data_IF_272553018372
#
_entry.id   IF_272553018372
#
_cell.length_a   1.000
_cell.length_b   1.000
_cell.length_c   1.000
_cell.angle_alpha   90.00
_cell.angle_beta   90.00
_cell.angle_gamma   90.00
#
_symmetry.space_group_name_H-M   'P 1'
#
loop_
_entity.id
_entity.type
_entity.pdbx_description
1 polymer ?
#
# COMPACT_ATOMS: atom_id res chain seq x y z
N UNK A 1 29.39 -7.01 10.21
CA UNK A 1 28.08 -6.80 9.60
C UNK A 1 27.75 -5.92 8.22
N UNK A 2 29.15 -5.80 6.86
CA UNK A 2 28.81 -5.76 5.90
C UNK A 2 28.07 -6.73 5.02
N UNK A 3 28.26 -8.41 5.03
CA UNK A 3 28.02 -9.04 3.98
C UNK A 3 26.58 -9.61 4.03
N UNK A 4 25.48 -9.55 5.57
CA UNK A 4 24.37 -9.71 6.16
C UNK A 4 23.60 -8.82 5.18
N UNK A 5 23.95 -7.42 4.84
CA UNK A 5 23.18 -5.66 4.29
C UNK A 5 23.64 -6.22 3.07
N UNK A 6 24.90 -6.97 2.35
CA UNK A 6 24.69 -7.03 0.78
C UNK A 6 23.56 -8.45 0.94
N UNK A 7 23.65 -9.37 0.99
CA UNK A 7 22.40 -10.61 1.10
C UNK A 7 21.32 -9.82 1.00
N UNK A 8 21.26 -9.16 1.80
CA UNK A 8 19.63 -8.78 1.61
C UNK A 8 19.22 -7.94 0.77
N UNK A 9 20.25 -6.70 0.35
CA UNK A 9 19.83 -6.27 -0.72
C UNK A 9 19.88 -6.68 -2.14
N UNK A 10 20.47 -8.50 -2.46
CA UNK A 10 20.85 -9.29 -3.60
C UNK A 10 19.29 -9.63 -3.67
N UNK A 11 18.86 -10.69 -2.45
CA UNK A 11 17.57 -11.15 -2.47
C UNK A 11 16.77 -10.21 -2.85
N UNK A 12 16.33 -8.90 -2.43
CA UNK A 12 15.72 -7.66 -2.97
C UNK A 12 15.66 -7.73 -3.88
N UNK A 13 16.54 -7.40 -4.78
CA UNK A 13 17.22 -7.21 -6.24
C UNK A 13 16.29 -8.02 -6.95
N UNK A 14 16.76 -9.79 -6.74
CA UNK A 14 16.43 -10.78 -7.32
C UNK A 14 14.47 -10.97 -7.19
N UNK A 15 14.14 -10.74 -5.82
CA UNK A 15 12.37 -10.83 -5.82
C UNK A 15 12.13 -9.79 -6.66
N UNK A 16 12.05 -8.34 -6.91
CA UNK A 16 12.13 -7.40 -7.67
C UNK A 16 11.38 -7.54 -9.47
N UNK A 17 12.70 -8.41 -9.28
CA UNK A 17 12.82 -8.89 -10.83
C UNK A 17 11.48 -9.97 -11.51
N UNK A 18 11.97 -11.37 -10.76
CA UNK A 18 11.06 -12.61 -10.89
C UNK A 18 9.35 -12.09 -10.74
N UNK A 19 9.00 -11.63 -9.41
CA UNK A 19 7.90 -11.04 -9.27
C UNK A 19 7.34 -10.14 -10.72
N UNK A 20 7.51 -9.36 -11.33
CA UNK A 20 7.41 -8.14 -12.19
C UNK A 20 7.32 -9.05 -13.55
N UNK A 21 8.34 -9.79 -13.88
CA UNK A 21 8.17 -10.56 -14.96
C UNK A 21 7.05 -11.34 -14.88
N UNK A 22 6.71 -12.59 -14.22
CA UNK A 22 5.53 -13.34 -13.98
C UNK A 22 4.26 -12.76 -13.98
N UNK A 23 4.11 -11.11 -13.62
CA UNK A 23 2.79 -10.44 -13.26
C UNK A 23 2.93 -10.31 -14.69
N UNK A 24 3.39 -9.62 -15.79
CA UNK A 24 3.34 -9.12 -17.17
C UNK A 24 3.06 -9.86 -17.59
N UNK A 25 3.40 -11.40 -17.72
CA UNK A 25 3.35 -12.29 -18.72
C UNK A 25 1.77 -13.31 -18.63
N UNK A 26 1.54 -13.11 -17.20
CA UNK A 26 0.21 -13.46 -16.77
C UNK A 26 -0.95 -12.74 -17.04
N UNK A 27 -0.73 -11.27 -17.38
CA UNK A 27 -1.62 -10.32 -17.77
C UNK A 27 -1.94 -10.50 -19.18
N UNK A 28 -0.81 -10.38 -19.96
CA UNK A 28 -0.76 -10.26 -21.42
C UNK A 28 -1.67 -11.78 -22.13
N UNK A 29 -1.72 -12.50 -21.74
CA UNK A 29 -2.07 -14.08 -22.03
C UNK A 29 -3.63 -13.70 -21.33
N UNK A 30 -4.29 -13.48 -20.87
CA UNK A 30 -5.57 -12.96 -20.51
C UNK A 30 -6.43 -11.98 -20.51
N UNK A 31 -5.95 -11.11 -21.85
CA UNK A 31 -6.47 -10.28 -22.88
C UNK A 31 -7.10 -9.98 -23.80
N UNK A 32 -6.74 -11.28 -24.87
CA UNK A 32 -7.04 -11.50 -25.90
C UNK A 32 -8.56 -11.61 -25.76
N UNK A 33 -9.66 -11.61 -24.93
CA UNK A 33 -10.81 -11.52 -24.89
C UNK A 33 -11.69 -10.38 -24.57
N UNK A 34 -12.22 -9.70 -25.50
CA UNK A 34 -12.96 -8.51 -25.80
C UNK A 34 -13.21 -7.20 -26.03
N UNK A 35 -12.70 -7.18 -27.40
CA UNK A 35 -13.45 -5.81 -27.95
C UNK A 35 -13.98 -6.30 -29.13
N UNK A 36 -14.99 -5.83 -29.48
CA UNK A 36 -16.04 -5.83 -31.00
C UNK A 36 -16.33 -6.85 -31.87
N UNK A 37 -17.12 -7.53 -31.88
CA UNK A 37 -18.13 -8.13 -33.20
C UNK A 37 -19.64 -7.71 -32.64
N UNK A 38 -20.22 -7.13 -34.10
CA UNK A 38 -21.28 -7.30 -34.33
C UNK A 38 -21.90 -8.38 -35.16
N UNK A 39 -23.15 -8.26 -35.29
CA UNK A 39 -23.82 -9.75 -36.60
C UNK A 39 -22.95 -9.78 -37.80
N UNK A 40 -23.16 -11.11 -38.79
CA UNK A 40 -23.26 -12.13 -38.94
C UNK A 40 -23.02 -13.11 -39.33
N UNK A 41 -23.50 -14.36 -39.84
CA UNK A 41 -24.55 -15.51 -39.20
C UNK A 41 -23.64 -17.00 -39.71
N UNK A 42 -24.22 -18.16 -38.94
CA UNK A 42 -23.55 -19.31 -38.98
C UNK A 42 -22.81 -20.09 -39.80
N UNK A 43 -22.06 -20.84 -39.61
CA UNK A 43 -21.79 -22.22 -40.01
C UNK A 43 -21.44 -23.55 -39.25
N UNK A 44 -21.59 -24.52 -38.75
CA UNK A 44 -21.30 -25.47 -37.76
C UNK A 44 -19.84 -26.39 -37.90
N UNK A 45 -19.50 -26.95 -36.57
CA UNK A 45 -18.07 -27.71 -36.47
C UNK A 45 -18.26 -28.53 -37.38
N UNK A 46 -16.95 -29.09 -37.89
CA UNK A 46 -16.64 -30.55 -37.88
C UNK A 46 -15.30 -31.04 -36.98
N UNK A 47 -15.67 -31.90 -36.44
CA UNK A 47 -14.32 -33.46 -36.03
C UNK A 47 -13.22 -32.99 -35.36
N UNK A 48 -13.01 -33.04 -34.41
CA UNK A 48 -11.35 -34.00 -34.17
C UNK A 48 -11.27 -35.39 -34.38
N UNK A 49 -10.07 -35.49 -35.38
CA UNK A 49 -9.26 -36.81 -34.80
C UNK A 49 -8.00 -36.62 -34.11
N UNK A 50 -7.33 -38.21 -33.57
CA UNK A 50 -6.67 -38.15 -32.64
C UNK A 50 -5.09 -38.62 -32.85
N UNK A 51 -4.41 -38.51 -32.07
CA UNK A 51 -2.85 -39.35 -31.96
C UNK A 51 -2.24 -38.96 -30.89
N UNK A 52 -1.54 -39.24 -30.25
CA UNK A 52 -0.79 -40.89 -29.82
C UNK A 52 0.00 -41.05 -28.67
N UNK A 53 0.09 -42.02 -28.20
CA UNK A 53 1.15 -42.19 -27.14
C UNK A 53 2.59 -42.39 -26.99
N UNK A 54 3.25 -42.33 -26.44
CA UNK A 54 4.66 -43.30 -26.22
C UNK A 54 5.26 -43.31 -24.45
N UNK A 55 6.40 -43.79 -24.35
CA UNK A 55 6.00 -44.87 -23.47
C UNK A 55 7.27 -44.39 -21.69
N UNK A 56 7.05 -45.18 -21.24
CA UNK A 56 8.23 -45.42 -19.89
C UNK A 56 9.73 -46.45 -20.34
N UNK A 57 10.47 -46.41 -19.71
CA UNK A 57 10.81 -47.47 -18.80
C UNK A 57 11.16 -47.56 -17.37
N UNK A 58 11.42 -48.91 -16.20
CA UNK A 58 11.51 -48.65 -15.38
C UNK A 58 12.57 -49.56 -14.46
N UNK A 59 13.26 -49.37 -13.57
CA UNK A 59 14.01 -50.80 -12.75
C UNK A 59 14.89 -49.82 -11.77
N UNK A 60 15.71 -50.66 -10.77
CA UNK A 60 15.52 -51.97 -10.27
C UNK A 60 15.89 -51.56 -8.61
N UNK A 61 15.65 -52.33 -7.71
CA UNK A 61 15.57 -52.54 -6.01
C UNK A 61 17.31 -53.54 -5.69
N UNK A 62 17.47 -52.91 -4.31
CA UNK A 62 18.59 -54.23 -3.74
C UNK A 62 18.15 -54.30 -2.39
N UNK A 63 18.25 -55.55 -2.09
CA UNK A 63 18.11 -55.46 -0.09
C UNK A 63 19.40 -55.77 0.18
N UNK A 64 20.18 -55.71 1.42
CA UNK A 64 20.72 -56.43 2.06
C UNK A 64 20.76 -55.79 3.44
N UNK A 65 20.78 -56.20 4.90
CA UNK A 65 20.50 -57.13 5.84
C UNK A 65 20.34 -57.44 7.32
N UNK A 66 20.29 -58.35 8.41
CA UNK A 66 19.67 -58.25 9.35
C UNK A 66 20.98 -58.28 10.29
N UNK A 67 20.76 -58.02 11.79
CA UNK A 67 20.78 -58.71 12.94
C UNK A 67 20.79 -58.12 14.15
N UNK A 68 20.34 -58.63 15.27
CA UNK A 68 19.32 -58.44 17.00
C UNK A 68 20.64 -58.24 17.89
N UNK A 69 20.04 -57.83 18.82
CA UNK A 69 20.25 -57.43 20.17
C UNK A 69 19.31 -56.55 20.97
N UNK A 70 18.67 -57.09 22.05
CA UNK A 70 18.46 -56.38 23.53
C UNK A 70 18.42 -55.57 23.54
N UNK A 71 17.34 -55.44 25.17
CA UNK A 71 16.60 -54.17 25.69
C UNK A 71 17.31 -53.58 27.10
N UNK A 72 16.73 -52.75 27.79
CA UNK A 72 17.09 -52.41 28.86
C UNK A 72 16.18 -51.26 29.54
N UNK A 73 15.71 -50.60 30.66
CA UNK A 73 14.57 -49.84 30.90
C UNK A 73 15.16 -48.12 31.48
N UNK A 74 15.28 -47.02 30.40
CA UNK A 74 15.27 -45.40 31.07
C UNK A 74 13.96 -44.94 30.10
N UNK A 75 12.72 -45.59 30.36
CA UNK A 75 11.46 -45.08 29.50
C UNK A 75 10.50 -44.17 31.01
N UNK A 76 10.85 -44.03 32.23
CA UNK A 76 9.84 -43.49 33.18
C UNK A 76 10.17 -42.15 33.35
N UNK A 77 10.70 -41.22 32.74
CA UNK A 77 10.94 -39.84 33.02
C UNK A 77 10.85 -38.85 31.79
N UNK A 78 11.76 -39.40 30.52
CA UNK A 78 11.63 -38.59 29.39
C UNK A 78 9.98 -38.23 28.64
N UNK A 79 9.31 -39.46 28.86
CA UNK A 79 8.33 -38.94 28.46
C UNK A 79 7.01 -37.89 28.67
N UNK A 80 7.46 -37.77 30.01
CA UNK A 80 6.82 -36.31 30.27
C UNK A 80 7.26 -35.01 30.01
N UNK A 81 8.43 -35.17 29.63
CA UNK A 81 9.32 -33.13 29.56
C UNK A 81 9.21 -33.42 27.87
N UNK A 82 8.97 -34.31 27.01
CA UNK A 82 9.44 -34.51 25.73
C UNK A 82 7.81 -34.02 25.35
N UNK A 83 6.88 -34.71 25.63
CA UNK A 83 5.35 -33.99 25.66
C UNK A 83 4.79 -32.97 25.57
N UNK A 84 5.06 -32.40 26.88
CA UNK A 84 4.95 -30.84 27.18
C UNK A 84 5.56 -30.20 26.56
N UNK A 85 7.10 -30.40 26.04
CA UNK A 85 8.13 -29.62 24.95
C UNK A 85 7.13 -29.40 23.84
N UNK A 86 6.86 -30.36 23.46
CA UNK A 86 6.32 -30.30 21.60
C UNK A 86 5.27 -29.95 21.46
N UNK A 87 3.93 -30.07 22.50
CA UNK A 87 2.76 -29.48 22.49
C UNK A 87 2.98 -27.55 22.97
N UNK A 88 3.31 -27.57 23.42
CA UNK A 88 4.37 -26.22 23.78
C UNK A 88 5.01 -25.71 22.30
N UNK A 89 5.93 -26.32 22.34
CA UNK A 89 6.70 -26.37 20.75
C UNK A 89 5.25 -26.41 19.41
N UNK A 90 4.14 -26.73 19.30
CA UNK A 90 2.89 -26.91 18.62
C UNK A 90 2.48 -25.52 19.01
N UNK A 91 1.81 -25.43 20.01
CA UNK A 91 1.14 -24.02 20.33
C UNK A 91 2.29 -22.70 20.10
N UNK A 92 3.23 -22.61 19.76
CA UNK A 92 4.14 -21.74 19.41
C UNK A 92 4.24 -21.71 18.08
N UNK A 93 4.22 -22.78 17.00
CA UNK A 93 3.80 -23.32 15.81
C UNK A 93 2.89 -22.42 15.29
N UNK A 94 1.54 -23.02 16.39
CA UNK A 94 0.42 -22.95 15.53
C UNK A 94 -0.01 -21.27 16.44
N UNK A 95 0.82 -20.56 16.83
CA UNK A 95 0.43 -18.85 17.31
C UNK A 95 1.40 -18.27 16.43
N UNK A 96 2.40 -18.95 15.95
CA UNK A 96 3.35 -18.04 14.72
C UNK A 96 2.51 -18.38 13.36
N UNK A 97 2.30 -19.63 13.04
CA UNK A 97 1.24 -19.62 12.00
C UNK A 97 -0.07 -18.63 11.95
N UNK A 98 -0.49 -18.05 13.30
CA UNK A 98 -1.92 -17.10 13.13
C UNK A 98 -1.37 -16.45 13.26
N UNK A 99 0.34 -15.98 13.93
CA UNK A 99 0.91 -14.59 13.37
C UNK A 99 1.74 -14.51 12.45
N UNK A 100 1.67 -15.11 11.28
CA UNK A 100 2.56 -14.87 10.16
C UNK A 100 1.36 -14.71 8.66
N UNK A 101 0.24 -15.23 9.00
CA UNK A 101 -1.40 -14.50 7.83
C UNK A 101 -2.18 -13.62 8.88
N UNK A 102 -2.27 -12.36 8.30
CA UNK A 102 -3.16 -11.74 8.61
C UNK A 102 -4.43 -12.19 8.27
N UNK A 103 -5.54 -13.58 8.59
CA UNK A 103 -6.30 -13.73 8.12
C UNK A 103 -7.63 -13.55 9.35
N UNK A 104 -7.72 -12.29 9.04
CA UNK A 104 -8.73 -11.94 9.25
C UNK A 104 -9.48 -11.73 8.08
N UNK A 105 -10.79 -12.46 7.80
CA UNK A 105 -11.92 -11.80 6.42
C UNK A 105 -12.00 -10.77 6.62
N UNK A 106 -12.01 -9.57 5.70
CA UNK A 106 -12.94 -8.58 5.93
C UNK A 106 -13.91 -8.46 6.69
N UNK A 107 -14.14 -7.90 7.68
CA UNK A 107 -15.67 -8.11 8.41
C UNK A 107 -15.76 -6.58 9.01
N UNK A 108 -17.00 -6.27 8.16
CA UNK A 108 -17.77 -4.99 8.11
C UNK A 108 -18.08 -4.70 9.25
N UNK A 109 -17.34 -4.09 10.20
CA UNK A 109 -17.53 -3.18 11.72
C UNK A 109 -18.63 -2.51 11.75
N UNK A 110 -19.40 -2.31 11.95
CA UNK A 110 -20.39 -1.32 12.43
C UNK A 110 -19.33 -0.23 13.10
N UNK A 111 -19.49 1.68 12.73
CA UNK A 111 -19.22 2.03 13.06
C UNK A 111 -19.68 3.17 14.21
N UNK A 112 -19.06 3.23 15.11
CA UNK A 112 -19.84 3.78 16.53
C UNK A 112 -20.46 5.27 16.85
N UNK A 113 -21.46 4.99 15.96
CA UNK A 113 -21.75 6.29 15.98
C UNK A 113 -22.89 6.94 16.57
N UNK A 114 -22.54 6.82 18.52
CA UNK A 114 -23.34 7.25 19.68
C UNK A 114 -22.88 8.61 19.84
N UNK A 115 -22.03 9.00 19.36
CA UNK A 115 -21.15 10.63 19.69
C UNK A 115 -21.84 11.50 18.51
N UNK A 116 -22.22 11.14 17.70
CA UNK A 116 -22.80 12.03 16.60
C UNK A 116 -24.52 11.89 16.55
N UNK A 117 -24.07 13.69 17.04
CA UNK A 117 -25.49 14.11 17.50
C UNK A 117 -26.47 15.55 16.36
N UNK A 118 -25.81 15.42 15.69
CA UNK A 118 -26.27 16.73 14.79
C UNK A 118 -26.46 15.89 13.26
N UNK A 119 -27.47 16.21 12.88
CA UNK A 119 -28.26 16.30 11.20
C UNK A 119 -27.18 16.53 10.72
N UNK A 120 -26.04 17.37 10.52
CA UNK A 120 -25.30 17.98 9.86
C UNK A 120 -24.63 17.20 9.03
N UNK A 121 -23.80 16.02 10.14
CA UNK A 121 -23.31 14.99 9.21
C UNK A 121 -23.88 13.70 8.79
N UNK A 122 -25.31 13.73 8.56
CA UNK A 122 -26.29 12.45 7.70
C UNK A 122 -25.48 12.39 6.23
N UNK A 123 -25.28 13.43 5.52
CA UNK A 123 -24.46 13.37 4.32
C UNK A 123 -23.10 12.62 4.07
N UNK A 124 -22.27 12.94 5.22
CA UNK A 124 -20.81 12.50 5.50
C UNK A 124 -20.91 10.89 5.87
N UNK A 125 -21.99 10.87 6.80
CA UNK A 125 -22.29 9.42 7.36
C UNK A 125 -22.75 8.47 6.26
N UNK A 126 -23.48 8.38 5.20
CA UNK A 126 -24.36 8.08 4.45
C UNK A 126 -23.13 7.99 3.23
N UNK A 127 -22.21 9.21 2.77
CA UNK A 127 -21.29 8.89 2.12
C UNK A 127 -19.98 7.67 2.43
N UNK A 128 -20.28 7.67 3.79
CA UNK A 128 -19.04 6.98 4.53
C UNK A 128 -19.15 5.32 4.36
N UNK A 129 -20.60 4.96 4.53
CA UNK A 129 -21.22 3.81 4.69
C UNK A 129 -20.92 3.74 2.93
N UNK A 130 -21.21 4.14 2.18
CA UNK A 130 -20.98 3.88 0.87
C UNK A 130 -19.82 3.28 0.44
N UNK A 131 -18.74 4.47 0.86
CA UNK A 131 -17.19 4.09 0.79
C UNK A 131 -16.74 3.24 1.63
N UNK A 132 -17.15 2.50 2.22
CA UNK A 132 -16.96 1.01 2.87
C UNK A 132 -17.29 0.18 2.81
N UNK A 133 -18.29 -0.15 2.20
CA UNK A 133 -19.01 -1.16 1.17
C UNK A 133 -18.73 -1.85 0.24
N UNK A 134 -18.43 -0.41 -0.80
CA UNK A 134 -18.18 -0.52 -1.87
C UNK A 134 -16.38 -1.25 -1.90
N UNK A 135 -15.21 -0.57 -0.57
CA UNK A 135 -14.01 -1.36 -0.46
C UNK A 135 -13.92 -2.90 -0.11
N UNK A 136 -15.14 -3.19 0.63
CA UNK A 136 -15.59 -4.96 1.01
C UNK A 136 -15.53 -5.35 -0.11
N UNK A 137 -16.69 -4.79 -0.85
CA UNK A 137 -17.21 -5.55 -1.81
C UNK A 137 -16.00 -5.73 -2.55
N UNK A 138 -14.99 -4.83 -3.25
CA UNK A 138 -14.03 -5.25 -3.78
C UNK A 138 -13.36 -5.88 -3.28
N UNK A 139 -12.49 -6.21 -2.34
CA UNK A 139 -11.92 -6.78 -1.44
C UNK A 139 -12.02 -8.26 -1.78
N UNK A 140 -13.54 -8.21 -1.14
CA UNK A 140 -14.21 -9.68 -1.41
C UNK A 140 -13.75 -10.34 -2.79
N UNK A 141 -13.99 -9.67 -3.84
CA UNK A 141 -14.22 -10.29 -5.38
C UNK A 141 -12.50 -10.08 -5.86
N UNK A 142 -11.47 -8.99 -5.13
CA UNK A 142 -9.97 -9.34 -5.56
C UNK A 142 -9.48 -10.36 -4.80
N UNK A 143 -9.29 -10.44 -3.33
CA UNK A 143 -8.86 -11.22 -2.75
C UNK A 143 -8.97 -12.63 -2.78
N UNK A 144 -10.08 -13.24 -3.87
CA UNK A 144 -10.12 -14.23 -4.29
C UNK A 144 -9.22 -15.22 -5.37
N UNK A 145 -8.32 -14.01 -6.13
CA UNK A 145 -7.41 -14.30 -6.91
C UNK A 145 -5.89 -14.65 -6.92
N UNK A 146 -5.42 -13.73 -5.59
CA UNK A 146 -4.04 -13.73 -4.67
C UNK A 146 -4.15 -13.12 -3.47
N UNK A 147 -2.97 -13.80 -2.40
CA UNK A 147 -2.69 -12.74 -1.39
C UNK A 147 -0.87 -12.34 -1.66
N UNK A 148 -0.79 -11.10 -1.55
CA UNK A 148 0.53 -11.25 -1.20
C UNK A 148 1.08 -11.60 -0.08
N UNK A 149 2.24 -12.39 -0.38
CA UNK A 149 3.23 -12.81 0.66
C UNK A 149 4.01 -11.41 1.25
N UNK A 150 3.42 -10.51 1.88
CA UNK A 150 4.19 -9.60 2.21
C UNK A 150 4.37 -9.82 3.76
N UNK A 151 5.46 -9.48 4.22
CA UNK A 151 5.93 -9.96 5.83
C UNK A 151 5.05 -8.85 6.62
N UNK A 152 4.44 -9.28 7.27
CA UNK A 152 3.32 -7.99 8.34
C UNK A 152 4.29 -7.13 8.71
N UNK A 153 5.34 -6.57 9.19
CA UNK A 153 5.89 -5.15 9.29
C UNK A 153 6.14 -4.79 8.56
N UNK A 154 6.47 -5.12 7.47
CA UNK A 154 5.92 -4.23 6.20
C UNK A 154 4.82 -3.73 5.58
N UNK A 155 3.60 -4.65 5.79
CA UNK A 155 2.36 -3.91 5.94
C UNK A 155 2.30 -2.97 6.75
N UNK A 156 2.63 -2.84 8.00
CA UNK A 156 1.85 -2.01 9.06
C UNK A 156 3.32 -0.89 9.33
N UNK A 157 4.25 -0.92 8.27
CA UNK A 157 4.94 0.36 8.60
C UNK A 157 4.71 1.55 7.91
N UNK A 158 3.40 1.84 7.96
CA UNK A 158 2.82 3.66 7.23
C UNK A 158 1.79 3.38 8.47
N UNK A 159 1.23 2.44 9.03
CA UNK A 159 0.38 2.93 10.33
C UNK A 159 1.30 3.67 11.30
N UNK A 160 0.61 4.72 11.96
CA UNK A 160 0.74 5.01 13.21
C UNK A 160 -0.32 5.01 14.05
N UNK A 161 -0.12 5.15 14.96
CA UNK A 161 -0.35 4.71 16.78
C UNK A 161 -1.48 5.56 17.47
N UNK A 162 -1.99 5.99 17.74
CA UNK A 162 -2.75 6.71 18.67
C UNK A 162 -3.57 5.89 19.39
N UNK A 163 -3.10 5.71 21.00
CA UNK A 163 -3.72 4.66 22.27
C UNK A 163 -4.72 5.35 22.84
N UNK A 164 -4.77 6.93 22.71
CA UNK A 164 -5.67 7.23 23.45
C UNK A 164 -7.16 7.41 23.05
N UNK A 165 -7.88 7.34 21.81
CA UNK A 165 -8.94 7.19 21.17
C UNK A 165 -8.46 6.09 20.36
N UNK A 166 -7.77 4.96 20.04
CA UNK A 166 -7.15 3.82 19.93
C UNK A 166 -7.50 4.02 18.55
N UNK A 167 -6.83 4.84 17.40
CA UNK A 167 -6.41 4.87 16.19
C UNK A 167 -5.41 4.61 15.59
N UNK A 168 -5.79 3.53 14.54
CA UNK A 168 -4.62 3.47 13.65
C UNK A 168 -4.65 3.79 12.37
N UNK A 169 -3.91 5.01 11.74
CA UNK A 169 -3.63 5.74 10.79
C UNK A 169 -2.78 5.62 9.81
N UNK A 170 -2.91 5.31 8.39
CA UNK A 170 -2.10 4.79 7.60
C UNK A 170 -2.17 6.10 6.64
N UNK A 171 -0.73 6.22 6.22
CA UNK A 171 -0.18 7.50 6.09
C UNK A 171 0.42 6.95 3.98
N UNK A 172 -0.46 7.94 3.99
CA UNK A 172 -0.82 7.85 2.07
C UNK A 172 -0.22 9.80 1.74
N UNK A 173 0.93 9.37 1.88
CA UNK A 173 1.25 10.92 0.98
C UNK A 173 0.72 11.85 0.26
N UNK A 174 0.52 13.08 0.11
CA UNK A 174 0.27 13.59 -0.50
C UNK A 174 -1.48 14.23 -0.22
N UNK A 175 -2.19 12.75 0.67
CA UNK A 175 -3.26 13.16 1.02
C UNK A 175 -3.77 13.11 2.13
N UNK A 176 -2.99 14.74 2.19
CA UNK A 176 -3.29 15.39 3.82
C UNK A 176 -2.36 14.77 5.08
N UNK A 177 -1.14 13.90 4.98
CA UNK A 177 -0.66 12.99 5.89
C UNK A 177 0.14 14.16 6.66
N UNK A 178 0.88 15.25 6.43
CA UNK A 178 1.09 16.01 7.58
C UNK A 178 0.37 16.97 9.23
N UNK A 179 -0.55 16.88 8.38
CA UNK A 179 -1.95 17.67 8.87
C UNK A 179 -2.44 16.40 10.01
N UNK A 180 -2.46 15.46 9.25
CA UNK A 180 -3.24 14.17 10.23
C UNK A 180 -1.91 13.53 11.48
N UNK A 181 -0.60 13.88 10.88
CA UNK A 181 0.19 13.59 12.27
C UNK A 181 0.30 14.64 12.86
N UNK A 182 -0.07 16.06 12.82
CA UNK A 182 -0.28 17.42 13.50
C UNK A 182 -1.62 16.47 14.14
N UNK A 183 -2.89 16.37 13.88
CA UNK A 183 -3.94 15.65 14.47
C UNK A 183 -3.35 14.62 15.57
N UNK A 184 -2.41 13.58 14.89
CA UNK A 184 -2.33 12.40 15.87
C UNK A 184 -1.66 13.18 17.18
N UNK A 185 -0.46 13.94 16.82
CA UNK A 185 0.21 14.45 18.23
C UNK A 185 -0.85 15.45 19.05
N UNK A 186 -1.87 15.91 18.61
CA UNK A 186 -2.87 16.61 19.19
C UNK A 186 -3.44 15.56 20.46
N UNK A 187 -3.82 14.50 19.71
CA UNK A 187 -5.00 13.56 20.12
C UNK A 187 -3.81 12.99 21.42
N UNK A 188 -2.63 12.58 21.46
CA UNK A 188 -2.43 11.97 21.96
C UNK A 188 -1.35 12.91 23.57
N UNK A 189 -1.51 13.91 23.10
CA UNK A 189 -1.69 15.10 24.10
C UNK A 189 -0.19 15.92 23.85
N UNK A 190 1.04 15.13 22.87
CA UNK A 190 1.90 15.94 22.96
C UNK A 190 2.30 17.33 22.26
N UNK A 191 0.95 18.21 22.06
CA UNK A 191 0.76 19.47 21.90
C UNK A 191 -0.78 20.11 21.84
N UNK A 192 -0.62 21.17 22.37
CA UNK A 192 -2.33 21.81 22.63
C UNK A 192 -3.06 21.83 21.30
N UNK A 193 -1.87 22.16 20.26
CA UNK A 193 -2.72 22.98 19.11
C UNK A 193 -2.09 22.32 17.46
N UNK A 194 -2.67 22.20 16.70
CA UNK A 194 -2.06 21.38 15.57
C UNK A 194 -0.95 22.78 14.57
N UNK A 195 -1.92 23.65 14.74
CA UNK A 195 -1.50 25.03 14.00
C UNK A 195 0.27 25.13 14.63
N UNK A 196 0.55 24.79 15.97
CA UNK A 196 1.78 25.01 16.47
C UNK A 196 3.02 24.68 15.95
N UNK A 197 2.66 23.33 15.42
CA UNK A 197 3.72 22.19 14.94
C UNK A 197 4.03 22.22 13.57
N UNK A 198 5.70 22.82 13.55
CA UNK A 198 6.30 22.51 12.25
C UNK A 198 6.25 21.70 11.48
N UNK A 199 6.57 21.56 10.29
CA UNK A 199 6.38 20.43 9.21
C UNK A 199 7.52 19.34 9.78
N UNK A 200 8.57 19.98 10.46
CA UNK A 200 9.90 18.82 10.90
C UNK A 200 9.52 18.74 12.00
N UNK A 201 8.82 19.42 13.01
CA UNK A 201 8.38 18.32 14.40
C UNK A 201 7.14 16.94 13.68
N UNK A 202 6.57 17.16 13.04
CA UNK A 202 5.64 16.33 12.06
C UNK A 202 5.91 15.37 11.19
N UNK A 203 7.05 15.42 10.81
CA UNK A 203 7.48 14.46 9.99
C UNK A 203 9.11 14.18 10.65
N UNK A 204 9.97 14.44 11.35
CA UNK A 204 10.81 14.33 11.83
C UNK A 204 11.38 14.12 13.72
N UNK A 205 10.33 14.84 13.96
CA UNK A 205 10.30 14.84 15.64
C UNK A 205 10.34 13.85 16.45
N UNK A 206 9.94 12.42 15.74
CA UNK A 206 9.44 11.00 16.32
C UNK A 206 8.54 10.94 17.26
N UNK A 207 7.95 11.85 17.35
CA UNK A 207 6.62 12.28 18.14
C UNK A 207 5.37 11.22 18.06
N UNK A 208 5.48 10.56 16.94
CA UNK A 208 4.18 9.45 16.52
C UNK A 208 5.14 7.79 16.72
N UNK A 209 4.59 7.17 16.95
CA UNK A 209 4.43 5.85 16.76
C UNK A 209 3.89 4.82 15.90
N UNK A 210 5.27 4.13 15.14
CA UNK A 210 4.16 3.49 14.32
C UNK A 210 4.03 1.85 14.28
N UNK A 211 3.46 1.35 13.56
CA UNK A 211 2.54 0.35 14.27
C UNK A 211 3.65 -1.07 14.50
N UNK A 212 4.70 -1.10 13.11
CA UNK A 212 5.59 -2.15 13.45
C UNK A 212 6.97 -1.69 14.01
N UNK A 213 7.05 -0.71 15.62
CA UNK A 213 7.25 -0.53 16.47
C UNK A 213 6.82 -1.30 17.56
N UNK A 214 6.05 -2.35 17.35
CA UNK A 214 5.10 -3.05 18.16
C UNK A 214 5.92 -4.74 17.99
N UNK A 215 5.82 -5.02 19.22
CA UNK A 215 5.69 -7.06 18.48
C UNK A 215 5.25 -7.15 18.17
N UNK A 216 4.79 -8.76 17.78
CA UNK A 216 3.45 -9.39 17.30
C UNK A 216 2.11 -9.33 17.62
N UNK A 217 2.15 -9.63 19.17
CA UNK A 217 1.25 -9.36 20.33
C UNK A 217 0.40 -8.24 20.33
N UNK A 218 1.07 -7.01 19.84
CA UNK A 218 1.17 -5.89 20.49
C UNK A 218 0.19 -5.18 18.62
N UNK A 219 0.95 -6.21 18.01
CA UNK A 219 0.46 -5.40 16.71
C UNK A 219 -0.93 -6.02 16.47
N UNK A 220 -1.43 -7.46 16.87
CA UNK A 220 -2.55 -7.96 16.77
C UNK A 220 -3.79 -7.55 17.74
N UNK A 221 -2.97 -6.82 18.48
CA UNK A 221 -4.04 -6.57 19.82
C UNK A 221 -4.52 -5.08 18.98
N UNK A 222 -3.91 -4.26 18.60
CA UNK A 222 -4.57 -3.20 17.90
C UNK A 222 -5.09 -3.11 16.63
N UNK A 223 -4.19 -4.20 15.38
CA UNK A 223 -5.00 -4.23 14.60
C UNK A 223 -6.91 -5.02 15.03
N UNK A 224 -6.70 -5.78 15.57
CA UNK A 224 -7.82 -6.54 16.08
C UNK A 224 -9.20 -5.12 17.23
N UNK A 225 -8.28 -4.32 17.98
CA UNK A 225 -9.62 -3.48 18.58
C UNK A 225 -9.74 -1.78 18.04
N UNK A 226 -8.49 -1.26 17.61
CA UNK A 226 -8.91 -0.08 17.41
C UNK A 226 -9.16 0.52 16.25
N UNK A 227 -9.47 1.24 15.95
CA UNK A 227 -10.76 1.85 14.42
C UNK A 227 -9.14 2.04 13.88
N UNK A 228 -9.46 1.48 12.28
CA UNK A 228 -8.05 1.74 11.43
C UNK A 228 -8.78 3.17 10.31
N UNK A 229 -8.20 3.64 10.13
CA UNK A 229 -8.45 4.90 9.14
C UNK A 229 -7.58 5.41 8.36
N UNK A 230 -7.96 5.59 7.05
CA UNK A 230 -7.06 5.82 5.76
C UNK A 230 -7.80 7.68 5.25
N UNK A 231 -6.65 8.26 4.79
CA UNK A 231 -7.10 8.98 4.03
C UNK A 231 -6.91 9.14 2.44
N UNK A 232 -6.86 9.25 1.60
CA UNK A 232 -6.80 8.74 0.22
C UNK A 232 -7.02 10.11 -0.73
N UNK A 233 -6.94 10.21 -1.86
CA UNK A 233 -6.54 10.73 -2.93
C UNK A 233 -6.90 10.30 -4.12
N UNK A 234 -7.21 10.76 -5.41
CA UNK A 234 -7.09 11.05 -6.91
C UNK A 234 -6.18 10.82 -7.12
N UNK A 235 -5.70 9.58 -7.68
CA UNK A 235 -4.38 8.99 -8.19
C UNK A 235 -3.47 10.35 -8.93
N UNK A 236 -3.67 11.25 -9.59
CA UNK A 236 -3.38 11.89 -10.63
C UNK A 236 -3.08 13.19 -9.76
N UNK A 237 -3.93 13.43 -9.06
CA UNK A 237 -3.84 15.11 -8.28
C UNK A 237 -2.65 14.41 -7.05
N UNK A 238 -2.70 13.47 -6.59
CA UNK A 238 -1.61 12.95 -6.24
C UNK A 238 -0.16 12.86 -6.69
N UNK A 239 -0.07 12.31 -7.42
CA UNK A 239 0.84 12.22 -8.57
C UNK A 239 1.52 13.44 -8.62
N UNK A 240 0.67 14.75 -9.35
CA UNK A 240 0.69 15.97 -9.69
C UNK A 240 1.22 16.58 -8.51
N UNK A 241 0.78 16.67 -7.65
CA UNK A 241 0.89 17.22 -6.12
C UNK A 241 2.40 16.62 -5.38
N UNK A 242 2.89 15.71 -5.82
CA UNK A 242 4.02 14.75 -5.21
C UNK A 242 5.38 15.42 -6.06
N UNK A 243 5.41 15.70 -7.33
CA UNK A 243 5.62 16.05 -8.33
C UNK A 243 6.30 17.60 -8.14
N UNK A 244 5.00 18.32 -7.85
CA UNK A 244 5.28 20.10 -7.12
C UNK A 244 5.98 20.24 -6.37
N UNK A 245 5.76 18.74 -4.89
CA UNK A 245 6.02 19.61 -4.00
C UNK A 245 7.94 19.13 -3.73
N UNK A 246 8.25 18.07 -5.07
CA UNK A 246 9.72 17.31 -5.12
C UNK A 246 10.79 18.37 -5.95
N UNK A 247 10.26 18.63 -6.75
CA UNK A 247 10.89 18.87 -8.18
C UNK A 247 10.74 20.78 -8.69
N UNK A 248 9.86 21.53 -8.34
CA UNK A 248 9.54 22.64 -8.84
C UNK A 248 10.15 23.67 -7.31
N UNK A 249 10.64 23.36 -6.67
CA UNK A 249 11.07 24.22 -5.64
C UNK A 249 12.60 22.99 -5.06
N UNK A 250 13.35 23.99 -4.76
CA UNK A 250 15.01 23.86 -4.25
C UNK A 250 14.44 22.70 -2.89
N UNK A 251 15.15 21.43 -3.57
CA UNK A 251 14.36 20.38 -2.67
C UNK A 251 16.12 19.34 -2.31
N UNK A 252 16.94 19.76 -1.20
CA UNK A 252 18.35 19.08 -0.98
C UNK A 252 18.36 17.14 -0.95
N UNK A 253 17.48 16.91 -0.53
CA UNK A 253 17.10 15.65 -1.54
C UNK A 253 16.93 15.25 -2.60
N UNK A 254 15.65 15.55 -3.06
CA UNK A 254 15.02 15.03 -4.15
C UNK A 254 15.70 15.49 -5.32
N UNK A 255 16.07 16.82 -5.79
CA UNK A 255 17.45 17.01 -6.86
C UNK A 255 18.53 16.46 -6.69
N UNK A 256 19.26 16.07 -6.03
CA UNK A 256 20.64 15.26 -6.05
C UNK A 256 20.70 14.42 -6.07
N UNK A 257 19.02 13.41 -5.33
CA UNK A 257 19.16 12.02 -5.48
C UNK A 257 18.01 11.10 -7.00
N UNK A 258 17.34 11.83 -7.04
CA UNK A 258 16.13 11.65 -8.21
C UNK A 258 16.56 13.00 -9.16
N UNK A 259 16.40 13.95 -8.88
CA UNK A 259 16.62 14.87 -10.08
C UNK A 259 17.32 14.81 -11.22
N UNK A 260 18.73 14.62 -10.32
CA UNK A 260 19.88 14.53 -11.51
C UNK A 260 19.92 13.31 -12.21
N UNK A 261 19.55 12.23 -11.89
CA UNK A 261 19.26 10.36 -12.15
C UNK A 261 18.18 10.47 -13.64
N UNK A 262 16.99 11.38 -13.31
CA UNK A 262 16.09 11.83 -14.33
C UNK A 262 16.55 12.75 -15.50
N UNK A 263 17.51 13.42 -15.39
CA UNK A 263 17.95 14.49 -16.30
C UNK A 263 18.83 13.66 -16.95
N UNK A 264 19.68 13.09 -16.23
CA UNK A 264 20.77 12.61 -16.98
C UNK A 264 19.98 11.33 -17.61
N UNK A 265 19.18 10.79 -17.24
CA UNK A 265 18.45 9.32 -18.58
C UNK A 265 17.50 10.27 -19.46
N UNK A 266 16.75 11.02 -18.91
CA UNK A 266 16.06 11.32 -20.20
C UNK A 266 15.24 12.72 -20.66
N UNK A 267 16.57 13.17 -20.30
CA UNK A 267 17.02 14.62 -21.54
C UNK A 267 17.66 14.91 -22.52
N UNK A 268 17.50 15.17 -23.46
CA UNK A 268 18.30 15.19 -24.64
C UNK A 268 19.15 16.55 -23.98
N UNK A 269 20.25 16.42 -24.47
CA UNK A 269 21.55 17.84 -24.53
C UNK A 269 21.15 18.93 -22.98
N UNK A 270 20.99 17.74 -22.09
CA UNK A 270 20.71 18.63 -20.89
C UNK A 270 22.27 19.75 -20.35
N UNK A 271 21.79 20.97 -19.83
CA UNK A 271 22.73 21.86 -19.81
C UNK A 271 23.69 21.35 -18.26
N UNK A 272 24.86 21.53 -18.24
CA UNK A 272 25.82 21.20 -16.98
C UNK A 272 25.35 21.78 -15.78
N UNK A 273 24.31 22.79 -15.62
CA UNK A 273 23.43 23.13 -14.01
C UNK A 273 22.87 22.14 -13.82
N UNK A 274 22.12 21.66 -14.91
CA UNK A 274 20.68 20.81 -14.70
C UNK A 274 21.64 18.82 -13.81
N UNK A 275 22.64 19.23 -14.49
CA UNK A 275 23.34 17.78 -14.13
C UNK A 275 24.11 17.90 -13.23
N UNK A 276 24.65 19.07 -12.89
CA UNK A 276 25.15 19.05 -11.61
C UNK A 276 24.47 19.25 -10.71
N UNK A 277 22.99 19.87 -10.46
CA UNK A 277 21.92 19.87 -9.17
C UNK A 277 21.25 19.05 -9.41
N UNK A 278 20.36 18.68 -10.48
CA UNK A 278 19.13 18.07 -10.50
C UNK A 278 18.13 18.80 -10.80
N UNK A 279 18.33 20.14 -10.75
CA UNK A 279 17.25 20.81 -10.28
C UNK A 279 16.25 21.32 -11.72
N UNK A 280 14.89 21.49 -11.91
CA UNK A 280 14.16 21.72 -13.09
C UNK A 280 13.55 21.00 -13.83
N UNK A 281 13.65 19.30 -13.09
CA UNK A 281 12.52 17.98 -13.51
C UNK A 281 11.50 18.59 -14.60
N UNK A 282 11.36 18.41 -15.45
CA UNK A 282 10.03 18.73 -16.30
C UNK A 282 9.05 17.50 -16.23
N UNK A 283 8.39 17.94 -15.86
CA UNK A 283 7.04 16.80 -15.69
C UNK A 283 6.70 15.60 -16.51
N UNK A 284 7.21 15.54 -17.68
CA UNK A 284 7.56 14.26 -18.87
C UNK A 284 8.25 13.67 -18.43
N UNK A 285 9.53 14.02 -17.81
CA UNK A 285 10.90 13.17 -17.49
C UNK A 285 10.38 12.67 -16.44
N UNK A 286 9.67 13.20 -15.61
CA UNK A 286 9.55 12.69 -14.24
C UNK A 286 8.57 11.26 -14.58
N UNK A 287 7.43 11.60 -15.58
CA UNK A 287 6.52 10.50 -15.99
C UNK A 287 7.34 9.26 -16.64
N UNK A 288 8.22 9.46 -17.51
CA UNK A 288 8.91 8.89 -18.45
C UNK A 288 9.96 7.87 -17.78
N UNK A 289 10.74 7.95 -16.54
CA UNK A 289 11.06 7.65 -14.99
C UNK A 289 10.23 6.81 -14.43
N UNK A 290 8.62 7.26 -14.05
CA UNK A 290 7.62 6.28 -13.22
C UNK A 290 7.54 5.49 -14.06
N UNK A 291 7.53 5.28 -15.63
CA UNK A 291 6.86 4.15 -15.99
C UNK A 291 8.23 3.22 -16.82
N UNK A 292 9.24 3.88 -16.51
CA UNK A 292 10.50 3.02 -17.06
C UNK A 292 10.94 1.57 -15.97
N UNK A 293 10.47 0.38 -16.61
CA UNK A 293 11.25 -0.78 -15.55
C UNK A 293 12.45 -0.98 -15.40
N UNK A 294 13.34 -0.42 -15.81
CA UNK A 294 14.62 -0.05 -16.00
C UNK A 294 15.08 1.46 -15.15
N UNK A 295 14.21 1.91 -14.47
CA UNK A 295 14.22 3.50 -14.01
C UNK A 295 15.79 3.62 -13.08
N UNK A 296 16.22 4.96 -13.06
CA UNK A 296 18.02 4.81 -12.27
C UNK A 296 17.67 5.21 -11.24
N UNK A 297 16.21 5.16 -10.51
CA UNK A 297 16.34 5.49 -8.87
C UNK A 297 15.07 4.39 -8.64
N UNK A 298 15.03 3.62 -7.18
CA UNK A 298 13.68 3.07 -6.88
C UNK A 298 12.81 3.75 -7.14
N UNK A 299 11.20 2.98 -6.70
CA UNK A 299 10.22 3.57 -6.12
C UNK A 299 10.57 4.48 -5.07
N UNK A 300 9.50 5.85 -4.76
CA UNK A 300 9.27 6.56 -3.59
C UNK A 300 7.61 6.39 -3.41
N UNK A 301 7.26 6.27 -2.20
CA UNK A 301 6.43 6.55 -1.19
C UNK A 301 5.64 7.76 -1.75
N UNK A 302 6.32 8.76 -1.86
CA UNK A 302 5.19 10.18 -2.66
C UNK A 302 4.28 9.68 -4.05
N UNK A 303 4.83 8.43 -4.69
CA UNK A 303 3.87 8.30 -6.01
C UNK A 303 3.92 7.23 -5.96
N UNK A 304 4.31 5.86 -5.12
CA UNK A 304 3.84 4.68 -4.84
C UNK A 304 2.46 4.75 -4.78
N UNK A 305 1.80 3.27 -5.30
CA UNK A 305 0.08 2.77 -5.38
C UNK A 305 -0.50 2.39 -3.96
N UNK A 306 -1.15 3.52 -3.57
CA UNK A 306 -2.02 3.83 -2.07
C UNK A 306 -2.00 2.24 -1.77
N UNK A 307 -2.50 1.30 -2.89
CA UNK A 307 -3.09 -0.48 -2.36
C UNK A 307 -1.52 -1.02 -1.91
N UNK A 308 -0.27 -0.88 -2.77
CA UNK A 308 1.00 -1.08 -1.94
C UNK A 308 1.21 -0.29 -0.58
N UNK A 309 1.23 0.76 -0.19
CA UNK A 309 1.64 1.54 0.70
C UNK A 309 0.41 1.11 2.08
N UNK A 310 -0.82 0.60 1.71
CA UNK A 310 -1.60 0.97 2.95
C UNK A 310 -2.21 -0.60 3.01
N UNK A 311 -1.93 -1.67 2.11
CA UNK A 311 -2.54 -2.77 1.70
C UNK A 311 -3.98 -2.95 1.97
N UNK A 312 -4.98 -2.17 1.58
CA UNK A 312 -6.37 -1.91 2.26
C UNK A 312 -7.22 -3.40 1.86
N UNK A 313 -6.85 -4.13 1.24
CA UNK A 313 -7.40 -5.68 1.19
C UNK A 313 -6.96 -6.99 2.02
N UNK A 314 -5.75 -6.66 2.78
CA UNK A 314 -5.20 -7.12 3.94
C UNK A 314 -5.41 -6.34 5.23
N UNK A 315 -5.98 -5.03 5.47
CA UNK A 315 -5.76 -4.31 6.33
C UNK A 315 -6.73 -3.93 6.40
N UNK A 316 -8.34 -4.39 6.95
CA UNK A 316 -9.60 -3.38 7.32
C UNK A 316 -9.83 -2.20 7.42
N UNK A 317 -9.76 -1.21 6.91
CA UNK A 317 -9.94 -0.52 7.17
C UNK A 317 -11.58 -0.15 7.59
N UNK A 318 -11.58 0.64 8.62
CA UNK A 318 -13.39 1.20 9.56
C UNK A 318 -13.41 2.82 9.01
N UNK A 319 -12.63 3.42 8.71
CA UNK A 319 -12.91 4.68 8.29
C UNK A 319 -11.78 5.23 6.57
N UNK A 320 -12.53 5.67 5.64
CA UNK A 320 -12.22 5.67 4.24
C UNK A 320 -12.45 7.50 4.07
N UNK A 321 -11.37 8.42 3.94
CA UNK A 321 -11.41 9.76 3.83
C UNK A 321 -11.32 9.86 2.58
N UNK A 322 -11.84 10.99 1.74
CA UNK A 322 -11.15 11.45 0.46
C UNK A 322 -10.87 12.55 0.36
N UNK A 323 -9.52 13.06 0.05
CA UNK A 323 -8.93 14.28 -0.37
C UNK A 323 -9.61 15.71 -0.81
N UNK A 324 -10.60 15.30 -1.58
CA UNK A 324 -11.61 16.15 -2.62
C UNK A 324 -12.97 16.10 -1.28
N UNK A 325 -12.84 15.67 -0.30
CA UNK A 325 -13.50 16.41 0.94
C UNK A 325 -13.36 16.01 2.23
N UNK A 326 -12.04 16.78 2.45
CA UNK A 326 -11.10 16.29 3.30
C UNK A 326 -11.46 16.91 4.68
N UNK A 327 -11.91 18.15 4.31
CA UNK A 327 -13.17 19.00 5.78
C UNK A 327 -13.62 18.23 6.08
N UNK A 328 -14.77 17.82 5.78
CA UNK A 328 -15.74 17.60 6.22
C UNK A 328 -15.51 15.92 6.64
N UNK A 329 -14.95 15.03 5.74
CA UNK A 329 -14.49 13.51 5.65
C UNK A 329 -13.42 13.57 7.57
N UNK A 330 -12.66 14.41 7.57
CA UNK A 330 -11.77 14.53 8.91
C UNK A 330 -12.30 14.89 10.12
N UNK A 331 -13.16 15.80 10.21
CA UNK A 331 -14.17 16.66 11.18
C UNK A 331 -14.94 15.84 11.48
N UNK A 332 -15.65 14.48 10.74
CA UNK A 332 -16.77 13.64 10.82
C UNK A 332 -16.13 12.60 11.71
N UNK A 333 -14.43 12.56 11.28
CA UNK A 333 -14.08 11.56 11.73
C UNK A 333 -13.45 11.83 13.14
N UNK A 334 -13.31 12.77 13.48
CA UNK A 334 -12.77 13.89 15.00
C UNK A 334 -14.10 13.43 15.67
N UNK A 335 -15.17 13.51 15.47
CA UNK A 335 -16.45 13.51 16.09
C UNK A 335 -16.72 11.93 16.34
N UNK A 336 -16.78 10.96 15.36
CA UNK A 336 -16.96 9.49 15.70
C UNK A 336 -15.72 9.28 17.14
N UNK A 337 -14.40 9.29 17.01
CA UNK A 337 -13.63 8.74 17.86
C UNK A 337 -13.58 9.55 19.08
N UNK A 338 -14.63 10.92 19.25
CA UNK A 338 -14.46 11.24 20.65
C UNK A 338 -13.60 12.14 20.46
N UNK A 339 -12.94 12.81 19.73
CA UNK A 339 -11.93 14.09 19.97
C UNK A 339 -11.99 15.28 20.73
N UNK A 340 -11.87 16.24 21.10
CA UNK A 340 -12.02 17.24 22.15
C UNK A 340 -12.72 17.97 20.85
N UNK A 341 -14.00 18.84 21.53
CA UNK A 341 -14.48 19.73 20.86
C UNK A 341 -14.02 20.62 19.84
N UNK A 342 -13.11 21.42 20.82
CA UNK A 342 -11.92 22.35 19.94
C UNK A 342 -11.24 21.76 19.11
N UNK A 343 -11.06 20.29 18.72
CA UNK A 343 -10.01 19.81 17.86
C UNK A 343 -10.99 19.72 16.50
N UNK A 344 -10.03 20.41 15.23
CA UNK A 344 -10.55 20.49 13.95
C UNK A 344 -9.61 20.26 13.40
N UNK A 345 -10.14 19.56 11.58
CA UNK A 345 -8.74 19.07 11.29
C UNK A 345 -8.40 20.69 10.43
N UNK A 346 -6.59 20.53 10.19
CA UNK A 346 -5.64 21.85 10.13
C UNK A 346 -6.31 22.23 8.49
N UNK A 347 -6.53 23.52 7.77
CA UNK A 347 -6.95 23.90 6.65
C UNK A 347 -5.96 24.64 6.08
N UNK A 348 -4.74 24.21 6.70
CA UNK A 348 -3.43 25.49 6.01
C UNK A 348 -2.30 24.04 5.33
N UNK A 349 -2.14 25.17 4.58
CA UNK A 349 -1.34 24.07 3.23
C UNK A 349 0.55 24.08 3.92
N UNK A 350 0.65 23.06 4.37
CA UNK A 350 2.14 22.67 4.93
C UNK A 350 3.33 23.15 4.63
N UNK A 351 3.60 23.21 2.86
CA UNK A 351 4.56 23.69 2.31
C UNK A 351 3.83 24.60 0.82
N UNK A 352 5.10 25.46 0.79
CA UNK A 352 4.79 26.28 -0.69
C UNK A 352 2.90 26.77 -0.15
N UNK A 353 2.81 27.00 0.90
CA UNK A 353 1.66 28.07 1.44
C UNK A 353 0.71 28.78 0.37
N UNK A 354 1.36 29.65 -0.15
CA UNK A 354 1.25 30.74 -0.99
C UNK A 354 0.45 30.25 -2.79
N UNK A 355 0.68 29.10 -2.76
CA UNK A 355 0.93 28.35 -4.02
C UNK A 355 -0.96 28.01 -3.75
N UNK A 356 -1.63 27.83 -4.93
CA UNK A 356 -3.27 27.08 -5.01
C UNK A 356 -2.91 25.45 -4.88
N UNK A 357 -3.58 24.73 -4.35
CA UNK A 357 -3.41 23.34 -3.82
C UNK A 357 -3.42 22.78 -5.31
N UNK A 358 -2.57 21.72 -5.61
CA UNK A 358 -3.01 20.81 -6.56
C UNK A 358 -4.76 20.47 -6.46
N UNK A 359 -5.62 20.59 -7.73
CA UNK A 359 -7.10 20.05 -7.89
C UNK A 359 -6.74 19.54 -9.70
N UNK A 360 -8.43 19.09 -10.03
CA UNK A 360 -8.54 18.95 -11.34
C UNK A 360 -7.75 19.65 -12.36
N UNK A 361 -8.02 21.15 -12.30
CA UNK A 361 -7.57 21.47 -13.26
C UNK A 361 -5.94 21.93 -13.53
N UNK A 362 -5.20 22.00 -12.34
CA UNK A 362 -3.84 21.63 -11.89
C UNK A 362 -3.13 20.75 -12.95
N UNK A 363 -3.85 19.37 -12.58
CA UNK A 363 -4.11 18.12 -12.72
C UNK A 363 -3.72 18.64 -14.67
N UNK A 364 -4.95 18.90 -14.90
CA UNK A 364 -5.11 19.00 -16.66
C UNK A 364 -3.94 19.56 -17.41
N UNK A 365 -3.48 20.76 -16.70
CA UNK A 365 -2.24 20.89 -17.28
C UNK A 365 -0.78 20.25 -17.53
N UNK A 366 -0.72 19.29 -16.46
CA UNK A 366 0.26 18.96 -16.73
C UNK A 366 0.12 17.28 -17.48
N UNK A 367 -0.91 17.20 -17.47
CA UNK A 367 -1.53 15.90 -18.01
C UNK A 367 -1.45 16.67 -19.54
N UNK A 368 -1.33 17.75 -19.99
CA UNK A 368 -1.15 18.70 -21.37
C UNK A 368 0.39 18.29 -21.89
N UNK A 369 1.58 18.39 -21.33
CA UNK A 369 2.78 18.25 -21.41
C UNK A 369 3.10 16.52 -21.89
N UNK A 370 2.60 15.72 -21.56
CA UNK A 370 2.58 14.40 -21.97
C UNK A 370 1.08 13.67 -22.52
N UNK A 371 1.75 13.09 -24.03
CA UNK A 371 1.22 12.16 -25.00
C UNK A 371 0.14 11.33 -24.18
N UNK A 372 -0.88 10.97 -25.35
CA UNK A 372 -2.45 10.29 -24.61
C UNK A 372 -1.78 8.98 -24.46
N UNK A 373 -0.64 8.10 -24.92
CA UNK A 373 0.17 6.77 -24.54
C UNK A 373 0.32 7.10 -23.23
N UNK A 374 1.53 8.02 -22.81
CA UNK A 374 1.97 8.87 -21.39
C UNK A 374 0.92 8.39 -20.51
N UNK A 375 -0.23 9.09 -20.63
CA UNK A 375 -1.39 8.96 -19.91
C UNK A 375 -2.24 8.02 -19.69
N UNK A 376 -2.76 6.98 -20.88
CA UNK A 376 -3.12 5.76 -20.47
C UNK A 376 -2.06 5.01 -19.72
N UNK A 377 -0.47 4.71 -20.07
CA UNK A 377 0.06 4.52 -18.68
C UNK A 377 0.43 4.61 -17.94
N UNK A 378 0.19 5.65 -17.22
CA UNK A 378 -0.42 6.47 -15.68
C UNK A 378 -1.15 5.98 -14.78
N UNK A 379 -2.16 6.24 -16.26
CA UNK A 379 -3.78 5.67 -15.50
C UNK A 379 -3.32 4.11 -15.71
N UNK A 380 -3.17 3.09 -15.69
CA UNK A 380 -2.73 1.97 -16.01
C UNK A 380 -1.98 1.03 -14.45
N UNK A 381 -1.10 2.53 -14.58
CA UNK A 381 0.28 1.76 -13.16
C UNK A 381 -0.36 2.60 -11.64
N UNK A 382 -1.41 3.44 -11.96
CA UNK A 382 -2.19 3.51 -10.61
C UNK A 382 -3.83 2.56 -10.58
N UNK A 383 -3.89 1.66 -11.73
CA UNK A 383 -5.48 1.41 -12.01
C UNK A 383 -6.21 0.42 -11.15
N UNK A 384 -5.63 0.06 -10.02
CA UNK A 384 -5.83 -0.83 -8.72
C UNK A 384 -6.28 0.53 -7.92
N UNK A 385 -5.77 1.48 -7.65
CA UNK A 385 -5.99 2.48 -6.95
C UNK A 385 -7.20 3.16 -7.43
N UNK A 386 -7.80 3.63 -9.02
CA UNK A 386 -9.08 4.01 -9.27
C UNK A 386 -10.18 3.16 -9.00
N UNK A 387 -10.00 1.43 -9.37
CA UNK A 387 -11.18 0.50 -8.92
C UNK A 387 -11.47 0.48 -7.06
N UNK A 388 -10.05 0.57 -6.29
CA UNK A 388 -10.37 0.23 -4.92
C UNK A 388 -10.81 1.32 -4.26
N UNK A 389 -11.16 2.62 -4.90
CA UNK A 389 -11.29 3.84 -4.10
C UNK A 389 -12.60 4.40 -4.73
N UNK A 390 -13.18 3.72 -6.09
CA UNK A 390 -14.41 4.44 -7.10
C UNK A 390 -14.09 5.89 -7.21
N UNK A 391 -12.74 5.86 -7.90
CA UNK A 391 -12.22 7.07 -8.61
C UNK A 391 -12.73 7.38 -10.35
N UNK A 392 -13.31 7.74 -10.26
CA UNK A 392 -13.47 8.35 -11.95
C UNK A 392 -12.50 8.10 -12.68
N UNK A 393 -12.30 7.95 -13.89
CA UNK A 393 -11.16 7.44 -14.84
C UNK A 393 -11.14 8.99 -15.21
N UNK A 394 -9.69 9.52 -14.98
CA UNK A 394 -9.45 11.07 -15.58
C UNK A 394 -9.77 11.26 -17.36
N UNK A 395 -11.07 12.16 -17.36
CA UNK A 395 -11.58 12.13 -18.83
C UNK A 395 -9.91 12.90 -19.22
N UNK A 396 -9.22 12.51 -19.92
CA UNK A 396 -8.08 13.58 -20.56
C UNK A 396 -8.35 14.33 -22.05
#
# INVERSE_FOLDING_TARGET
>A
MGLFLFMYLQDWIEEQHTVSEEKIQQHATNQNFRFYSSEEPERKPKNWVTGEKLDKPRKALIEIGHSQGDADPILGMAGSLTTGLSEESQKIKSLLKQFRQVNLPPVLRPLNKTLIKSNHWKTTDEMQEKRRSFLYDFCKRYTGKSRPRTHLTRMVSRIYVEDKHKVLYCEVPKAGCSNWKRVLMVLSGVADSAANITHDAAHYGKHLRKLDSYNLKGIHKRLKTYTKVIFVRDPMERLVSAFRDKFEHPNSYYHPVFGKAIIKKYRLNADRVALATGSGVKFKEFIQYLLDSHRPVGMDTHWEQISQLCYPCAINYDYIGKFETLGDDANYFLRLIGAPEGLTFPNFKDRHSSEKRTNLEVVRQYLAEISATERQQIYNFYYLDYLMFNYSVPYV
#
